data_IF_511055657886
#
_entry.id   IF_511055657886
#
_cell.length_a   1.000
_cell.length_b   1.000
_cell.length_c   1.000
_cell.angle_alpha   90.00
_cell.angle_beta   90.00
_cell.angle_gamma   90.00
#
_symmetry.space_group_name_H-M   'P 1'
#
loop_
_entity.id
_entity.type
_entity.pdbx_description
1 polymer ?
#
# COMPACT_ATOMS: atom_id res chain seq x y z
N UNK A 1 53.52 -15.57 -11.42
CA UNK A 1 52.59 -15.57 -9.81
C UNK A 1 52.42 -17.12 -9.65
N UNK A 2 52.43 -17.56 -8.55
CA UNK A 2 51.81 -18.92 -7.94
C UNK A 2 50.62 -19.33 -8.21
N UNK A 3 50.58 -20.78 -8.12
CA UNK A 3 48.76 -21.05 -8.66
C UNK A 3 48.01 -20.55 -7.35
N UNK A 4 48.91 -20.61 -5.98
CA UNK A 4 48.39 -20.36 -4.91
C UNK A 4 48.05 -18.72 -4.92
N UNK A 5 48.55 -17.97 -5.35
CA UNK A 5 48.30 -16.42 -5.46
C UNK A 5 46.86 -16.15 -6.55
N UNK A 6 46.76 -16.75 -7.37
CA UNK A 6 45.97 -16.94 -8.44
C UNK A 6 44.62 -17.24 -7.68
N UNK A 7 44.26 -18.38 -7.17
CA UNK A 7 43.30 -18.83 -6.26
C UNK A 7 42.43 -18.12 -5.21
N UNK A 8 43.96 -17.76 -4.53
CA UNK A 8 43.61 -16.58 -3.13
C UNK A 8 43.00 -15.00 -4.17
N UNK A 9 43.41 -14.71 -4.74
CA UNK A 9 42.89 -13.58 -5.95
C UNK A 9 41.38 -13.55 -6.56
N UNK A 10 41.33 -14.82 -7.21
CA UNK A 10 40.17 -15.20 -7.48
C UNK A 10 39.11 -15.14 -6.12
N UNK A 11 39.10 -16.40 -4.77
CA UNK A 11 38.14 -16.44 -4.00
C UNK A 11 38.06 -14.01 -3.27
N UNK A 12 39.03 -13.69 -2.78
CA UNK A 12 38.83 -12.39 -2.88
C UNK A 12 37.84 -11.51 -3.56
N UNK A 13 38.04 -11.69 -5.37
CA UNK A 13 37.21 -10.85 -6.26
C UNK A 13 35.95 -11.46 -6.31
N UNK A 14 35.69 -12.73 -5.77
CA UNK A 14 34.04 -13.43 -5.63
C UNK A 14 33.71 -12.72 -4.22
N UNK A 15 34.58 -12.78 -3.32
CA UNK A 15 33.88 -12.07 -1.98
C UNK A 15 33.25 -10.72 -2.34
N UNK A 16 34.62 -9.79 -2.72
CA UNK A 16 34.13 -8.53 -2.79
C UNK A 16 32.85 -8.68 -3.48
N UNK A 17 33.00 -9.10 -4.63
CA UNK A 17 31.50 -9.57 -5.65
C UNK A 17 30.42 -9.43 -4.86
N UNK A 18 30.08 -10.50 -4.28
CA UNK A 18 29.32 -10.64 -3.15
C UNK A 18 28.63 -9.21 -2.30
N UNK A 19 29.72 -8.93 -1.36
CA UNK A 19 29.99 -7.83 -0.63
C UNK A 19 29.51 -6.40 -1.04
N UNK A 20 29.59 -5.86 -2.32
CA UNK A 20 29.46 -5.08 -3.07
C UNK A 20 27.69 -5.02 -3.55
N UNK A 21 27.19 -6.36 -3.62
CA UNK A 21 25.96 -6.78 -4.26
C UNK A 21 25.09 -6.16 -2.78
N UNK A 22 25.22 -7.13 -1.38
CA UNK A 22 24.79 -6.59 -0.31
C UNK A 22 25.05 -5.58 0.42
N UNK A 23 25.79 -4.64 -0.16
CA UNK A 23 26.34 -3.36 0.06
C UNK A 23 24.94 -2.33 -0.76
N UNK A 24 25.18 -2.60 -1.26
CA UNK A 24 24.00 -1.87 -2.59
C UNK A 24 22.76 -2.46 -2.64
N UNK A 25 22.50 -3.55 -2.23
CA UNK A 25 21.00 -4.13 -1.87
C UNK A 25 20.06 -2.94 -0.27
N UNK A 26 21.48 -3.23 0.68
CA UNK A 26 20.88 -2.39 2.00
C UNK A 26 21.31 -1.01 1.51
N UNK A 27 21.87 0.00 0.63
CA UNK A 27 21.63 1.37 0.77
C UNK A 27 20.17 1.32 0.03
N UNK A 28 20.01 0.81 -0.71
CA UNK A 28 18.55 0.88 -1.51
C UNK A 28 17.31 0.99 -0.74
N UNK A 29 17.50 -0.28 0.01
CA UNK A 29 16.47 -0.36 1.56
C UNK A 29 16.59 1.03 1.92
N UNK A 30 17.55 1.51 2.98
CA UNK A 30 17.77 2.60 3.64
C UNK A 30 17.61 3.73 2.93
N UNK A 31 17.52 4.08 1.73
CA UNK A 31 17.22 5.46 1.14
C UNK A 31 15.56 4.89 0.95
N UNK A 32 15.26 4.27 0.64
CA UNK A 32 13.69 3.75 0.63
C UNK A 32 13.16 3.99 1.79
N UNK A 33 13.66 3.60 2.87
CA UNK A 33 13.20 3.47 4.44
C UNK A 33 12.70 5.61 4.72
N UNK A 34 14.10 5.99 4.61
CA UNK A 34 13.91 7.26 4.64
C UNK A 34 13.40 8.40 3.72
N UNK A 35 12.51 7.53 2.96
CA UNK A 35 11.89 8.51 1.71
C UNK A 35 10.19 8.54 2.62
N UNK A 36 10.40 7.72 3.66
CA UNK A 36 8.86 7.14 3.91
C UNK A 36 8.92 7.86 5.64
N UNK A 37 10.00 8.15 6.13
CA UNK A 37 9.91 8.43 7.62
C UNK A 37 9.21 9.70 7.97
N UNK A 38 8.54 10.40 7.26
CA UNK A 38 7.85 11.41 7.58
C UNK A 38 6.32 10.86 7.70
N UNK A 39 5.42 9.74 6.93
CA UNK A 39 4.52 9.60 6.88
C UNK A 39 3.86 7.94 7.73
N UNK A 40 3.36 7.93 8.69
CA UNK A 40 2.54 7.52 9.56
C UNK A 40 1.93 6.15 8.26
N UNK A 41 2.90 4.92 8.89
CA UNK A 41 2.33 3.83 7.75
C UNK A 41 1.23 2.79 8.41
N UNK A 42 0.30 3.34 9.25
CA UNK A 42 -0.14 1.91 10.39
C UNK A 42 -1.24 1.23 9.08
N UNK A 43 -2.07 2.02 8.19
CA UNK A 43 -3.45 1.27 7.77
C UNK A 43 -2.82 1.03 6.30
N UNK A 44 -3.96 -0.07 5.66
CA UNK A 44 -3.47 -0.10 4.50
C UNK A 44 -3.66 0.89 2.83
N UNK A 45 -4.20 1.90 3.73
CA UNK A 45 -4.31 2.78 2.14
C UNK A 45 -2.66 4.20 2.05
N UNK A 46 -2.04 3.90 3.37
CA UNK A 46 -1.39 4.65 3.98
C UNK A 46 -0.10 4.02 2.98
N UNK A 47 0.00 2.48 3.66
CA UNK A 47 1.31 1.44 2.72
C UNK A 47 0.65 1.63 1.07
N UNK A 48 -0.29 1.59 0.88
CA UNK A 48 -0.41 1.87 -0.90
C UNK A 48 0.04 3.07 -1.26
N UNK A 49 -0.20 3.75 -0.34
CA UNK A 49 0.68 5.69 -0.83
C UNK A 49 1.71 5.27 -0.52
N UNK A 50 2.78 4.64 0.18
CA UNK A 50 4.22 4.78 0.44
C UNK A 50 4.25 3.37 -0.76
N UNK A 51 4.21 2.99 -1.82
CA UNK A 51 4.18 1.75 -2.46
C UNK A 51 4.47 2.87 -3.43
N UNK A 52 3.14 3.34 -3.76
CA UNK A 52 3.07 4.76 -5.27
C UNK A 52 4.21 5.28 -5.10
N UNK A 53 4.48 6.02 -4.37
CA UNK A 53 5.64 7.11 -3.52
C UNK A 53 6.91 6.14 -4.10
N UNK A 54 7.34 5.00 -2.76
CA UNK A 54 8.52 4.39 -3.65
C UNK A 54 8.74 3.98 -5.29
N UNK A 55 7.34 3.88 -5.92
CA UNK A 55 8.04 3.40 -7.34
C UNK A 55 7.65 4.91 -8.22
N UNK A 56 7.35 5.83 -7.83
CA UNK A 56 7.27 7.38 -8.20
C UNK A 56 8.56 7.70 -8.36
N UNK A 57 9.17 8.01 -7.09
CA UNK A 57 10.41 8.73 -6.56
C UNK A 57 11.36 8.30 -7.07
N UNK A 58 11.47 7.15 -6.77
CA UNK A 58 12.93 5.83 -6.55
C UNK A 58 12.90 4.78 -7.94
N UNK A 59 11.72 4.46 -9.20
CA UNK A 59 11.38 3.88 -9.68
C UNK A 59 11.54 2.56 -9.75
N UNK A 60 11.28 1.93 -8.16
CA UNK A 60 11.42 0.45 -8.13
C UNK A 60 10.00 -0.20 -8.12
N UNK A 61 10.29 -0.99 -8.24
CA UNK A 61 9.45 -2.23 -9.08
C UNK A 61 8.54 -2.55 -7.55
N UNK A 62 7.19 -2.81 -7.85
CA UNK A 62 5.87 -3.18 -7.24
C UNK A 62 6.50 -4.23 -6.29
N UNK A 63 7.32 -5.30 -6.78
CA UNK A 63 8.10 -6.35 -5.56
C UNK A 63 9.13 -5.56 -4.66
N UNK A 64 9.57 -4.60 -5.08
CA UNK A 64 10.47 -4.56 -4.41
C UNK A 64 9.94 -2.85 -3.24
N UNK A 65 9.37 -2.26 -3.79
CA UNK A 65 8.68 -1.41 -2.67
C UNK A 65 7.48 -2.18 -1.89
N UNK A 66 7.28 -2.49 -2.34
CA UNK A 66 6.07 -3.97 -1.51
C UNK A 66 7.32 -4.82 -0.15
N UNK A 67 8.37 -5.04 -0.31
CA UNK A 67 9.25 -5.82 0.20
C UNK A 67 9.62 -4.80 1.48
N UNK A 68 10.02 -3.49 1.19
CA UNK A 68 10.89 -2.46 2.34
C UNK A 68 9.37 -1.54 2.78
N UNK A 69 8.37 -1.81 2.56
CA UNK A 69 6.86 -1.13 3.17
C UNK A 69 6.80 -2.21 4.32
N UNK A 70 6.95 -3.80 4.15
CA UNK A 70 5.71 -5.27 4.57
C UNK A 70 4.56 -5.07 4.26
N UNK A 71 4.22 -4.88 2.96
CA UNK A 71 2.96 -4.97 2.37
C UNK A 71 2.43 -6.10 1.72
N UNK A 72 1.56 -7.00 1.38
CA UNK A 72 1.06 -8.03 0.79
C UNK A 72 0.68 -7.48 -1.06
N UNK A 73 1.51 -8.05 -1.45
CA UNK A 73 1.24 -7.22 -3.23
C UNK A 73 -0.31 -7.45 -3.62
N UNK A 74 -0.79 -8.28 -2.95
CA UNK A 74 -2.54 -8.45 -3.28
C UNK A 74 -3.28 -7.39 -2.61
N UNK A 75 -2.61 -7.03 -1.42
CA UNK A 75 -3.85 -5.98 -0.90
C UNK A 75 -3.16 -4.70 -1.83
N UNK A 76 -1.87 -4.11 -2.42
CA UNK A 76 -2.00 -3.28 -2.71
C UNK A 76 -2.58 -3.04 -4.21
N UNK A 77 -2.32 -4.33 -4.95
CA UNK A 77 -3.37 -4.39 -6.16
C UNK A 77 -5.22 -4.55 -6.11
N UNK A 78 -4.96 -4.69 -5.02
CA UNK A 78 -6.59 -5.05 -4.64
C UNK A 78 -7.72 -3.63 -5.05
N UNK A 79 -8.16 -3.84 -6.05
CA UNK A 79 -9.31 -2.82 -6.32
C UNK A 79 -10.48 -3.06 -6.48
N UNK A 80 -11.87 -2.10 -5.57
CA UNK A 80 -12.41 -2.65 -5.15
C UNK A 80 -13.79 -2.44 -6.69
N UNK A 81 -14.43 -3.58 -6.70
CA UNK A 81 -15.47 -3.43 -7.98
C UNK A 81 -16.46 -3.04 -8.22
N UNK A 82 -17.20 -2.71 -7.00
CA UNK A 82 -18.18 -2.10 -6.53
C UNK A 82 -18.26 -0.54 -6.93
N UNK A 83 -19.13 -0.25 -7.61
CA UNK A 83 -19.61 1.27 -8.22
C UNK A 83 -19.53 1.83 -6.55
N UNK A 84 -19.40 3.19 -6.83
CA UNK A 84 -18.48 3.93 -5.45
C UNK A 84 -20.01 4.45 -4.86
N UNK A 85 -21.09 4.01 -5.21
CA UNK A 85 -22.55 4.35 -4.73
C UNK A 85 -22.39 6.24 -3.99
N UNK A 86 -21.92 6.74 -4.62
CA UNK A 86 -21.54 8.49 -4.28
C UNK A 86 -22.66 8.82 -3.55
N UNK A 87 -23.87 9.23 -4.59
CA UNK A 87 -25.25 9.53 -4.49
C UNK A 87 -26.31 9.36 -3.40
N UNK A 88 -25.71 7.79 -3.35
CA UNK A 88 -26.89 6.94 -2.54
C UNK A 88 -26.05 7.70 -0.72
N UNK A 89 -24.49 7.47 -0.68
CA UNK A 89 -24.05 7.91 0.00
C UNK A 89 -23.81 9.41 0.67
N UNK A 90 -24.14 9.95 -0.28
CA UNK A 90 -24.47 11.45 0.14
C UNK A 90 -26.07 11.95 0.56
N UNK A 91 -27.01 10.77 -0.13
CA UNK A 91 -28.92 11.02 0.95
C UNK A 91 -28.75 10.20 2.19
N UNK A 92 -27.84 9.09 2.08
CA UNK A 92 -27.85 8.40 3.80
C UNK A 92 -27.13 9.92 4.45
N UNK A 93 -25.88 10.02 4.81
CA UNK A 93 -25.69 11.36 5.09
C UNK A 93 -26.11 12.50 5.23
N UNK A 94 -27.34 13.08 4.32
CA UNK A 94 -28.26 14.28 4.58
C UNK A 94 -29.36 13.70 5.70
N UNK A 95 -29.97 12.58 5.33
CA UNK A 95 -30.44 11.95 6.21
C UNK A 95 -30.15 12.11 7.69
N UNK A 96 -28.72 11.83 7.94
CA UNK A 96 -28.26 11.47 9.18
C UNK A 96 -28.20 12.82 9.92
N UNK A 97 -27.91 13.71 8.63
CA UNK A 97 -27.96 15.50 9.35
C UNK A 97 -29.34 15.70 9.79
N UNK A 98 -30.32 15.23 9.00
CA UNK A 98 -31.51 15.81 9.65
C UNK A 98 -32.09 15.37 10.26
N UNK A 99 -31.70 14.12 11.09
CA UNK A 99 -32.35 13.21 12.10
C UNK A 99 -31.58 12.30 12.40
N UNK A 100 -30.18 13.56 13.28
CA UNK A 100 -29.32 13.36 14.18
C UNK A 100 -29.63 11.56 15.17
N UNK A 101 -30.59 11.58 15.74
CA UNK A 101 -30.88 10.82 16.89
C UNK A 101 -31.25 9.24 15.82
N UNK A 102 -31.13 9.42 14.16
CA UNK A 102 -31.59 7.86 13.81
C UNK A 102 -29.95 7.58 13.70
N UNK A 103 -29.60 6.30 13.91
CA UNK A 103 -28.90 4.97 13.48
C UNK A 103 -29.32 4.32 11.88
N UNK A 104 -28.55 3.70 11.51
CA UNK A 104 -28.41 3.11 10.31
C UNK A 104 -29.56 2.30 9.38
N UNK A 105 -30.40 1.25 10.93
CA UNK A 105 -31.57 0.81 10.43
C UNK A 105 -32.43 1.87 9.98
N UNK A 106 -33.34 3.04 10.75
CA UNK A 106 -33.83 4.27 10.71
C UNK A 106 -33.78 4.67 9.62
N UNK A 107 -32.54 4.93 9.03
CA UNK A 107 -32.05 5.86 7.81
C UNK A 107 -32.32 4.61 6.64
N UNK A 108 -32.12 3.73 6.74
CA UNK A 108 -32.78 2.71 5.59
C UNK A 108 -33.99 2.96 5.32
N UNK A 109 -34.76 2.91 6.36
CA UNK A 109 -36.38 2.57 6.03
C UNK A 109 -36.74 3.42 5.44
N UNK A 110 -36.11 4.69 5.87
CA UNK A 110 -36.49 6.70 5.03
C UNK A 110 -36.05 6.48 3.81
N UNK A 111 -35.16 5.69 3.28
CA UNK A 111 -34.50 5.60 2.18
C UNK A 111 -35.47 4.54 0.96
N UNK A 112 -36.22 3.68 1.73
CA UNK A 112 -37.41 2.72 1.19
C UNK A 112 -38.42 3.69 1.09
N UNK A 113 -38.66 4.62 1.60
CA UNK A 113 -39.93 5.05 1.11
C UNK A 113 -39.36 6.38 0.30
N UNK A 114 -38.80 6.89 0.06
CA UNK A 114 -37.75 7.42 -1.08
C UNK A 114 -37.66 6.62 -2.54
N UNK A 115 -38.28 5.44 -2.38
CA UNK A 115 -38.33 4.77 -3.58
C UNK A 115 -36.61 4.14 -3.73
N UNK A 116 -35.65 4.04 -2.58
CA UNK A 116 -34.15 3.41 -3.16
C UNK A 116 -34.63 2.27 -2.01
N UNK A 117 -34.62 0.75 -3.15
CA UNK A 117 -34.85 -0.43 -2.96
C UNK A 117 -33.35 -1.01 -2.11
N UNK A 118 -32.10 0.24 -2.01
CA UNK A 118 -30.97 -0.94 -1.45
C UNK A 118 -31.30 -1.32 -0.12
N UNK A 119 -30.69 -2.31 -0.07
CA UNK A 119 -30.11 -3.23 1.21
C UNK A 119 -28.94 -1.97 1.96
N UNK A 120 -28.58 -2.86 3.50
CA UNK A 120 -27.32 -2.65 3.72
C UNK A 120 -26.25 -2.89 3.47
N UNK A 121 -26.14 -4.07 2.60
CA UNK A 121 -25.11 -4.76 1.83
C UNK A 121 -24.48 -3.72 0.32
N UNK A 122 -25.22 -2.67 0.13
CA UNK A 122 -25.22 -2.06 -0.83
C UNK A 122 -24.12 -1.10 -0.84
N UNK A 123 -24.01 -0.41 0.31
CA UNK A 123 -23.31 0.85 0.75
C UNK A 123 -21.61 0.21 1.36
#
# INVERSE_FOLDING_TARGET
>A
MDVSDAKRLKALEDENAKLKKLLADQMLEASALRELLSKKMVGPAAKREAVAHLQATMGLSERRACSFVDADRKMIRYQSRRAPETELRGRLRDLANERRRFGYRPLFILLRRQGEASGINRI
#
